data_IF_017647575394
#
_entry.id   IF_017647575394
#
_cell.length_a   1.000
_cell.length_b   1.000
_cell.length_c   1.000
_cell.angle_alpha   90.00
_cell.angle_beta   90.00
_cell.angle_gamma   90.00
#
_symmetry.space_group_name_H-M   'P 1'
#
loop_
_entity.id
_entity.type
_entity.pdbx_description
1 polymer ?
#
# COMPACT_ATOMS: atom_id res chain seq x y z
N UNK A 1 10.09 -21.59 -7.15
CA UNK A 1 8.87 -22.10 -7.00
C UNK A 1 8.28 -20.75 -7.37
N UNK A 2 6.58 -20.75 -7.68
CA UNK A 2 5.73 -19.96 -7.61
C UNK A 2 5.20 -19.10 -6.68
N UNK A 3 5.57 -17.53 -6.50
CA UNK A 3 5.50 -17.38 -5.84
C UNK A 3 4.22 -16.29 -5.28
N UNK A 4 3.55 -16.44 -4.58
CA UNK A 4 2.55 -15.19 -4.31
C UNK A 4 2.75 -13.98 -3.55
N UNK A 5 2.95 -12.88 -4.39
CA UNK A 5 3.16 -11.77 -4.25
C UNK A 5 1.89 -10.82 -3.40
N UNK A 6 2.18 -10.25 -1.96
CA UNK A 6 1.43 -9.33 -1.75
C UNK A 6 2.01 -7.70 -2.03
N UNK A 7 1.68 -7.39 -2.99
CA UNK A 7 2.27 -5.65 -3.66
C UNK A 7 1.22 -4.71 -3.05
N UNK A 8 2.36 -3.54 -2.49
CA UNK A 8 1.54 -2.64 -2.19
C UNK A 8 2.56 -1.15 -3.03
N UNK A 9 1.48 -0.34 -3.92
CA UNK A 9 2.01 1.09 -4.30
C UNK A 9 1.87 1.72 -3.63
N UNK A 10 2.86 2.61 -3.25
CA UNK A 10 2.65 4.11 -1.96
C UNK A 10 1.89 5.01 -2.84
N UNK A 11 0.68 5.43 -2.11
CA UNK A 11 0.11 7.01 -2.89
C UNK A 11 1.21 7.96 -3.05
N UNK A 12 1.84 8.05 -2.48
CA UNK A 12 3.29 9.64 -3.37
C UNK A 12 4.14 8.61 -4.19
N UNK A 13 4.12 7.37 -4.78
CA UNK A 13 4.44 6.74 -5.69
C UNK A 13 3.73 7.03 -7.26
N UNK A 14 2.35 6.24 -6.85
CA UNK A 14 1.53 6.59 -8.03
C UNK A 14 0.73 8.22 -8.17
N UNK A 15 0.89 8.61 -7.00
CA UNK A 15 0.14 10.04 -7.16
C UNK A 15 1.00 11.07 -6.94
N UNK A 16 0.82 12.40 -7.55
CA UNK A 16 1.57 13.74 -7.15
C UNK A 16 0.50 14.43 -6.04
N UNK A 17 1.70 14.44 -4.67
CA UNK A 17 1.28 14.86 -3.26
C UNK A 17 0.58 16.84 -3.43
N UNK A 18 1.35 17.25 -4.30
CA UNK A 18 1.45 18.87 -4.64
C UNK A 18 0.26 19.06 -5.10
N UNK A 19 -0.43 18.28 -5.67
CA UNK A 19 -1.84 18.48 -6.78
C UNK A 19 -2.92 17.62 -6.50
N UNK A 20 -3.87 17.89 -6.24
CA UNK A 20 -5.25 17.18 -6.08
C UNK A 20 -6.01 16.31 -7.11
N UNK A 21 -5.77 15.36 -6.97
CA UNK A 21 -6.25 13.86 -7.59
C UNK A 21 -5.66 14.03 -9.23
N UNK A 22 -4.16 13.85 -8.80
CA UNK A 22 -3.03 13.46 -9.86
C UNK A 22 -2.49 11.97 -9.85
N UNK A 23 -2.70 11.80 -11.08
CA UNK A 23 -2.44 9.93 -11.13
C UNK A 23 -1.12 10.60 -11.96
N UNK A 24 0.17 9.31 -11.43
CA UNK A 24 1.77 9.40 -11.95
C UNK A 24 1.73 8.52 -13.44
N UNK A 25 0.31 8.45 -14.31
CA UNK A 25 0.25 7.24 -15.15
C UNK A 25 1.62 6.59 -15.78
N UNK A 26 2.62 7.20 -16.19
CA UNK A 26 3.95 6.31 -16.61
C UNK A 26 4.63 5.55 -15.43
N UNK A 27 3.93 6.06 -14.33
CA UNK A 27 4.74 4.97 -13.08
C UNK A 27 3.76 3.97 -13.16
N UNK A 28 2.61 3.96 -12.86
CA UNK A 28 1.86 3.25 -13.36
C UNK A 28 1.68 2.04 -13.96
N UNK A 29 1.78 2.43 -15.25
CA UNK A 29 2.38 1.90 -16.48
C UNK A 29 3.39 0.99 -16.29
N UNK A 30 4.38 1.51 -15.44
CA UNK A 30 5.63 1.11 -15.79
C UNK A 30 5.70 -0.38 -14.67
N UNK A 31 4.96 -0.05 -13.43
CA UNK A 31 4.79 -1.41 -12.50
C UNK A 31 3.52 -2.00 -12.89
N UNK A 32 2.64 -1.70 -13.74
CA UNK A 32 1.63 -2.48 -14.67
C UNK A 32 2.07 -3.68 -15.54
N UNK A 33 2.77 -3.07 -16.31
CA UNK A 33 4.03 -3.96 -17.48
C UNK A 33 4.77 -5.10 -16.51
N UNK A 34 4.73 -4.65 -15.05
CA UNK A 34 6.14 -5.70 -14.75
C UNK A 34 5.19 -6.62 -13.89
N UNK A 35 3.86 -6.99 -13.51
CA UNK A 35 3.08 -7.46 -12.62
C UNK A 35 2.25 -8.50 -14.28
N UNK A 36 2.47 -8.17 -15.34
CA UNK A 36 2.11 -8.82 -16.24
C UNK A 36 3.07 -9.65 -16.63
N UNK A 37 4.49 -9.25 -16.64
CA UNK A 37 5.77 -9.84 -16.47
C UNK A 37 5.90 -10.95 -15.51
N UNK A 38 5.55 -10.38 -14.44
CA UNK A 38 5.67 -11.60 -13.05
C UNK A 38 4.04 -12.56 -13.22
N UNK A 39 3.08 -12.55 -13.56
CA UNK A 39 2.15 -13.53 -14.06
C UNK A 39 2.65 -14.38 -14.84
N UNK A 40 3.32 -14.06 -16.03
CA UNK A 40 3.43 -14.45 -17.11
C UNK A 40 4.49 -15.75 -16.69
N UNK A 41 5.67 -15.75 -15.75
CA UNK A 41 6.53 -16.36 -15.28
C UNK A 41 5.76 -17.39 -14.42
N UNK A 42 4.96 -17.11 -13.76
CA UNK A 42 3.86 -18.18 -13.29
C UNK A 42 3.60 -18.01 -11.62
N UNK A 43 4.24 -16.62 -11.45
CA UNK A 43 3.93 -16.12 -10.00
C UNK A 43 2.31 -15.48 -9.95
N UNK A 44 1.88 -15.14 -8.42
CA UNK A 44 0.50 -14.04 -9.09
C UNK A 44 0.75 -13.43 -7.97
N UNK A 45 -0.03 -12.46 -8.28
CA UNK A 45 0.06 -11.10 -7.59
C UNK A 45 -1.35 -10.78 -6.52
N UNK A 46 -1.27 -9.98 -5.28
CA UNK A 46 -2.32 -9.64 -4.79
C UNK A 46 -2.02 -7.57 -4.95
N UNK A 47 -2.73 -6.81 -5.18
CA UNK A 47 -2.23 -5.39 -5.67
C UNK A 47 -3.07 -4.67 -4.55
N UNK A 48 -2.41 -3.98 -3.80
CA UNK A 48 -2.75 -2.86 -3.07
C UNK A 48 -2.47 -1.43 -3.44
N UNK A 49 -3.05 -0.40 -3.25
CA UNK A 49 -2.50 0.91 -3.40
C UNK A 49 -3.18 1.90 -2.80
N UNK A 50 -2.11 2.90 -2.14
CA UNK A 50 -2.44 4.10 -1.25
C UNK A 50 -3.10 5.16 -1.85
N UNK A 51 -3.45 5.59 -0.75
CA UNK A 51 -4.78 7.03 -1.46
C UNK A 51 -4.22 8.11 -1.97
N UNK A 52 -2.86 8.26 -2.22
CA UNK A 52 -2.04 9.37 -2.48
C UNK A 52 -2.62 10.92 -2.51
N UNK A 53 -2.77 11.99 -3.47
CA UNK A 53 -3.45 12.71 -3.64
C UNK A 53 -5.46 12.48 -3.91
N UNK A 54 -5.57 11.74 -4.20
CA UNK A 54 -7.23 11.20 -3.85
C UNK A 54 -7.87 11.05 -2.60
N UNK A 55 -6.95 10.80 -1.54
CA UNK A 55 -7.59 10.64 -0.59
C UNK A 55 -7.27 11.02 0.42
N UNK A 56 -5.69 11.49 0.79
CA UNK A 56 -5.49 12.24 1.69
C UNK A 56 -5.50 13.67 2.09
N UNK A 57 -5.57 14.35 1.09
CA UNK A 57 -5.79 16.08 1.11
C UNK A 57 -7.31 15.96 1.54
N UNK A 58 -8.60 15.21 1.15
CA UNK A 58 -10.01 15.24 1.70
C UNK A 58 -10.26 14.21 3.09
N UNK A 59 -9.48 13.72 3.18
CA UNK A 59 -9.65 13.25 4.48
C UNK A 59 -9.24 14.04 5.98
N UNK A 60 -7.82 14.49 5.48
CA UNK A 60 -7.40 15.70 6.26
C UNK A 60 -8.17 16.56 6.44
N UNK A 61 -8.83 17.31 4.80
CA UNK A 61 -9.44 18.76 5.80
C UNK A 61 -10.38 18.29 6.32
N UNK A 62 -11.01 17.16 6.43
CA UNK A 62 -12.61 16.82 7.24
C UNK A 62 -12.10 16.34 8.48
N UNK A 63 -10.64 16.01 8.93
CA UNK A 63 -10.55 14.60 9.69
C UNK A 63 -11.01 13.49 10.04
N UNK A 64 -11.34 13.12 8.55
CA UNK A 64 -12.17 11.63 8.82
C UNK A 64 -10.82 10.66 9.73
N UNK A 65 -9.56 10.77 10.29
CA UNK A 65 -9.62 9.59 10.78
C UNK A 65 -10.38 9.23 11.99
N UNK A 66 -10.68 10.08 12.71
CA UNK A 66 -11.48 10.78 13.97
C UNK A 66 -12.00 10.03 14.17
N UNK A 67 -13.41 9.58 13.07
CA UNK A 67 -14.54 9.37 13.29
C UNK A 67 -15.75 10.23 13.31
N UNK A 68 -16.34 10.10 13.01
CA UNK A 68 -17.68 11.14 13.18
C UNK A 68 -17.85 12.15 14.04
N UNK A 69 -17.64 13.32 13.76
CA UNK A 69 -18.17 14.90 14.78
C UNK A 69 -19.17 15.19 14.54
N UNK A 70 -19.83 15.32 15.61
CA UNK A 70 -21.55 15.74 16.05
C UNK A 70 -21.97 16.93 15.23
N UNK A 71 -20.99 17.58 15.14
CA UNK A 71 -20.88 19.32 14.87
C UNK A 71 -21.02 19.38 13.44
N UNK A 72 -20.67 18.72 12.58
CA UNK A 72 -20.56 18.73 11.41
C UNK A 72 -20.80 17.29 10.65
N UNK A 73 -21.56 16.39 11.25
CA UNK A 73 -21.72 15.00 10.80
C UNK A 73 -22.14 14.77 9.26
N UNK A 74 -23.13 15.73 8.83
CA UNK A 74 -23.71 15.79 7.42
C UNK A 74 -22.30 15.88 6.71
N UNK A 75 -21.78 17.17 6.65
CA UNK A 75 -20.96 17.23 5.81
C UNK A 75 -19.64 16.02 5.65
N UNK A 76 -19.08 15.38 7.02
CA UNK A 76 -18.30 14.56 7.00
C UNK A 76 -18.76 13.58 6.61
N UNK A 77 -20.11 12.79 6.08
CA UNK A 77 -20.89 12.14 5.74
C UNK A 77 -20.65 11.76 4.07
N UNK A 78 -20.97 13.53 3.79
CA UNK A 78 -20.57 14.07 2.62
C UNK A 78 -19.27 13.67 1.87
N UNK A 79 -18.58 13.96 2.89
CA UNK A 79 -17.06 13.86 2.47
C UNK A 79 -16.49 12.42 2.07
N UNK A 80 -17.09 11.39 3.09
CA UNK A 80 -16.58 10.01 3.26
C UNK A 80 -16.96 9.71 1.65
N UNK A 81 -18.14 9.93 1.35
CA UNK A 81 -18.71 9.48 -0.12
C UNK A 81 -17.83 10.10 -1.14
N UNK A 82 -17.46 11.33 -1.05
CA UNK A 82 -16.81 11.56 -2.03
C UNK A 82 -15.44 11.53 -1.84
N UNK A 83 -14.60 10.84 -0.79
CA UNK A 83 -13.68 10.24 -0.73
C UNK A 83 -13.47 8.88 -1.38
N UNK A 84 -14.15 8.24 -1.14
CA UNK A 84 -14.68 6.56 -1.66
C UNK A 84 -14.54 6.77 -2.86
N UNK A 85 -15.30 7.85 -3.64
CA UNK A 85 -15.71 8.16 -5.15
C UNK A 85 -13.67 8.26 -5.56
N UNK A 86 -13.13 9.56 -5.29
CA UNK A 86 -11.49 9.84 -5.71
C UNK A 86 -10.96 8.07 -5.84
N UNK A 87 -11.02 7.85 -4.27
CA UNK A 87 -10.34 6.50 -4.10
C UNK A 87 -10.70 5.01 -5.69
N UNK A 88 -11.93 5.61 -5.97
CA UNK A 88 -12.33 4.22 -6.98
C UNK A 88 -11.64 5.10 -8.27
N UNK A 89 -11.35 6.65 -8.38
CA UNK A 89 -11.54 6.87 -9.59
C UNK A 89 -9.58 6.37 -9.64
N UNK A 90 -8.94 6.29 -8.46
CA UNK A 90 -7.49 6.28 -8.51
C UNK A 90 -7.32 4.67 -8.39
N UNK A 91 -8.03 4.13 -8.77
CA UNK A 91 -8.28 2.58 -8.64
C UNK A 91 -8.32 2.55 -10.56
N UNK A 92 -9.33 3.00 -11.21
CA UNK A 92 -9.89 2.99 -12.20
C UNK A 92 -8.50 2.85 -12.78
N UNK A 93 -7.28 4.48 -13.08
CA UNK A 93 -6.60 4.24 -13.71
C UNK A 93 -5.29 3.27 -13.51
N UNK A 94 -5.09 2.18 -12.09
CA UNK A 94 -4.18 1.35 -12.22
C UNK A 94 -5.02 0.30 -12.90
N UNK A 95 -6.20 -0.17 -12.76
CA UNK A 95 -7.07 -1.04 -13.29
C UNK A 95 -7.22 -1.07 -15.31
N UNK A 96 -6.88 0.42 -15.62
CA UNK A 96 -7.18 0.33 -16.84
C UNK A 96 -5.62 0.33 -17.66
N UNK A 97 -4.33 0.55 -16.52
CA UNK A 97 -2.97 0.01 -16.85
C UNK A 97 -2.75 -1.34 -17.18
N UNK A 98 -3.18 -2.29 -16.06
CA UNK A 98 -3.07 -3.50 -15.96
C UNK A 98 -4.19 -4.17 -17.23
N UNK A 99 -5.26 -3.84 -17.46
CA UNK A 99 -6.32 -4.00 -18.61
C UNK A 99 -5.19 -4.01 -20.02
N UNK A 100 -4.52 -2.50 -20.21
CA UNK A 100 -3.69 -2.36 -20.95
C UNK A 100 -2.54 -3.13 -21.63
N UNK A 101 -1.98 -3.84 -20.19
CA UNK A 101 -1.03 -4.78 -20.49
C UNK A 101 -1.75 -6.86 -20.29
N UNK A 102 -2.91 -6.72 -20.70
CA UNK A 102 -3.56 -8.13 -20.93
C UNK A 102 -3.77 -8.51 -19.86
N UNK A 103 -3.28 -7.97 -18.02
CA UNK A 103 -3.66 -8.57 -17.13
C UNK A 103 -5.31 -8.25 -16.39
N UNK A 104 -5.73 -9.93 -15.98
CA UNK A 104 -7.28 -9.90 -15.18
C UNK A 104 -7.05 -9.17 -14.06
N UNK A 105 -8.24 -8.62 -13.81
CA UNK A 105 -8.03 -8.39 -12.25
C UNK A 105 -9.58 -8.05 -11.65
N UNK A 106 -9.70 -8.47 -10.34
CA UNK A 106 -10.75 -7.97 -9.68
C UNK A 106 -10.86 -7.49 -8.51
N UNK A 107 -11.20 -6.02 -8.55
CA UNK A 107 -11.63 -5.34 -7.52
C UNK A 107 -12.25 -5.05 -6.08
N UNK A 108 -11.85 -5.40 -5.02
CA UNK A 108 -12.85 -5.44 -4.06
C UNK A 108 -12.19 -3.91 -3.20
N UNK A 109 -12.71 -3.17 -3.05
CA UNK A 109 -13.20 -2.06 -2.05
C UNK A 109 -13.19 -2.46 -0.47
N UNK A 110 -12.33 -1.77 -0.31
CA UNK A 110 -12.57 -2.39 1.80
C UNK A 110 -14.16 -1.91 2.37
N UNK A 111 -14.36 -0.50 1.52
CA UNK A 111 -15.17 -0.43 2.21
C UNK A 111 -16.94 -1.21 1.78
N UNK A 112 -17.05 -2.12 1.23
CA UNK A 112 -17.94 -3.15 1.19
C UNK A 112 -17.75 -4.30 1.54
N UNK A 113 -16.74 -4.64 2.11
CA UNK A 113 -16.10 -6.07 2.68
C UNK A 113 -15.26 -6.25 4.14
N UNK A 114 -14.91 -4.86 4.41
CA UNK A 114 -14.42 -4.81 5.96
C UNK A 114 -14.97 -3.88 6.66
N UNK A 115 -14.50 -4.19 8.07
CA UNK A 115 -15.62 -2.91 9.26
C UNK A 115 -14.37 -2.99 9.86
N UNK A 116 -13.91 -1.72 11.32
CA UNK A 116 -12.73 -1.58 11.61
C UNK A 116 -11.55 -1.08 11.08
N UNK A 117 -10.47 -0.78 12.07
CA UNK A 117 -9.48 -0.37 11.40
C UNK A 117 -8.12 -0.86 11.77
N UNK A 118 -7.07 -0.14 11.37
CA UNK A 118 -5.60 -0.67 12.10
C UNK A 118 -5.73 -2.37 11.68
N UNK A 119 -4.53 -3.27 12.37
CA UNK A 119 -4.30 -4.13 12.17
C UNK A 119 -5.34 -5.69 12.52
N UNK A 120 -6.61 -5.16 13.31
CA UNK A 120 -7.21 -5.16 14.23
C UNK A 120 -8.62 -5.50 13.47
N UNK A 121 -8.88 -5.59 12.32
CA UNK A 121 -9.90 -4.65 11.10
C UNK A 121 -10.94 -6.40 11.09
N UNK A 122 -12.01 -6.11 10.39
CA UNK A 122 -13.01 -7.43 10.83
C UNK A 122 -13.25 -7.41 9.12
N UNK A 123 -12.94 -8.45 8.60
CA UNK A 123 -13.24 -8.62 6.99
C UNK A 123 -12.71 -10.34 6.50
N UNK A 124 -13.11 -10.60 5.71
CA UNK A 124 -13.33 -12.37 5.27
C UNK A 124 -11.90 -12.13 4.17
N UNK A 125 -10.68 -12.76 4.55
CA UNK A 125 -9.59 -12.65 3.06
C UNK A 125 -9.35 -14.00 2.37
N UNK A 126 -10.77 -14.54 2.32
CA UNK A 126 -10.81 -15.45 1.72
C UNK A 126 -10.92 -15.06 0.38
N UNK A 127 -11.42 -13.89 -0.06
CA UNK A 127 -11.79 -13.02 -0.76
C UNK A 127 -10.43 -13.60 -1.99
N UNK A 128 -9.72 -13.34 -1.50
CA UNK A 128 -8.16 -12.54 -1.96
C UNK A 128 -7.40 -14.22 -2.04
N UNK A 129 -7.63 -14.86 -1.47
CA UNK A 129 -6.97 -16.36 -1.22
C UNK A 129 -7.81 -17.31 -2.55
N UNK A 130 -9.47 -17.14 -2.36
CA UNK A 130 -9.99 -17.84 -3.82
C UNK A 130 -10.50 -16.81 -4.92
N UNK A 131 -9.08 -16.00 -5.27
CA UNK A 131 -8.93 -15.57 -6.10
C UNK A 131 -7.97 -16.19 -7.34
N UNK A 132 -8.62 -16.33 -8.37
CA UNK A 132 -7.78 -17.08 -9.72
C UNK A 132 -6.22 -16.76 -9.58
N UNK A 133 -5.03 -17.29 -9.61
CA UNK A 133 -3.88 -17.10 -9.68
C UNK A 133 -3.06 -16.13 -11.08
N UNK A 134 -4.47 -16.34 -12.22
CA UNK A 134 -4.43 -15.14 -13.39
C UNK A 134 -5.10 -14.04 -13.19
N UNK A 135 -5.61 -13.97 -11.82
CA UNK A 135 -6.70 -12.50 -11.69
C UNK A 135 -6.03 -11.84 -10.69
N UNK A 136 -5.35 -10.80 -10.58
CA UNK A 136 -4.89 -9.96 -9.86
C UNK A 136 -6.44 -9.49 -9.16
N UNK A 137 -6.42 -9.51 -8.09
CA UNK A 137 -7.27 -9.10 -6.73
C UNK A 137 -6.67 -8.06 -6.26
N UNK A 138 -7.47 -6.80 -6.70
CA UNK A 138 -7.23 -5.12 -6.29
C UNK A 138 -7.81 -4.55 -5.33
N UNK A 139 -7.25 -4.39 -4.28
CA UNK A 139 -7.84 -3.04 -3.04
C UNK A 139 -6.73 -2.16 -2.85
N UNK A 140 -7.89 -1.17 -1.78
CA UNK A 140 -6.64 -0.36 -1.57
C UNK A 140 -6.67 0.63 0.11
N UNK A 141 -6.24 1.74 0.55
CA UNK A 141 -6.56 2.38 1.46
C UNK A 141 -8.04 2.79 1.27
N UNK A 142 -8.92 2.45 2.28
CA UNK A 142 -10.37 2.96 2.03
C UNK A 142 -11.05 3.11 3.38
N UNK A 143 -12.20 4.21 3.26
CA UNK A 143 -12.71 4.81 4.65
C UNK A 143 -13.93 3.22 4.72
N UNK A 144 -13.67 2.99 6.06
CA UNK A 144 -14.76 1.96 6.14
C UNK A 144 -15.46 1.94 7.19
N UNK A 145 -16.45 1.14 7.41
CA UNK A 145 -17.42 1.50 8.47
C UNK A 145 -16.90 1.17 10.13
N UNK A 146 -16.97 1.74 11.02
CA UNK A 146 -16.58 1.55 12.34
C UNK A 146 -17.54 1.36 13.37
N UNK A 147 -17.74 0.59 13.89
CA UNK A 147 -18.96 0.38 15.24
C UNK A 147 -18.86 0.94 16.31
N UNK A 148 -19.95 1.10 16.90
CA UNK A 148 -20.21 2.02 18.23
C UNK A 148 -20.60 3.83 17.73
N UNK A 149 -19.86 4.67 18.29
CA UNK A 149 -20.13 5.93 17.83
C UNK A 149 -18.86 7.23 16.84
N UNK A 150 -18.23 5.67 16.31
CA UNK A 150 -17.49 6.45 15.20
C UNK A 150 -17.58 6.91 13.84
N UNK A 151 -18.86 6.05 13.53
CA UNK A 151 -19.58 5.69 12.33
C UNK A 151 -18.50 5.24 11.33
N UNK A 152 -17.64 5.92 10.98
CA UNK A 152 -16.40 5.17 10.05
C UNK A 152 -14.77 5.93 10.25
N UNK A 153 -13.91 5.13 10.33
CA UNK A 153 -12.73 5.58 10.17
C UNK A 153 -11.71 4.76 8.63
N UNK A 154 -10.53 5.62 8.92
CA UNK A 154 -9.87 5.11 8.01
C UNK A 154 -9.05 3.61 7.85
N UNK A 155 -9.03 2.65 6.98
CA UNK A 155 -8.40 1.22 7.19
C UNK A 155 -6.89 1.68 6.12
N UNK A 156 -5.65 1.41 6.45
CA UNK A 156 -4.77 1.89 5.58
C UNK A 156 -4.45 0.70 5.02
N UNK A 157 -3.76 1.04 3.73
CA UNK A 157 -3.21 -0.24 2.83
C UNK A 157 -2.25 -0.75 3.17
N UNK A 158 -1.23 0.22 4.39
CA UNK A 158 -0.14 -0.93 5.42
C UNK A 158 -1.06 -2.04 5.94
N UNK A 159 -1.75 -1.78 6.84
CA UNK A 159 -2.85 -2.66 7.69
C UNK A 159 -3.30 -3.95 6.40
N UNK A 160 -3.94 -3.59 5.44
CA UNK A 160 -4.48 -4.65 4.57
C UNK A 160 -3.00 -5.19 4.16
N UNK A 161 -1.90 -4.63 3.53
CA UNK A 161 -0.28 -5.37 3.74
C UNK A 161 -0.34 -6.83 4.80
N UNK A 162 -0.56 -6.05 6.01
CA UNK A 162 -0.23 -6.88 7.21
C UNK A 162 -1.13 -8.38 7.42
N UNK A 163 -2.43 -7.76 7.24
CA UNK A 163 -3.24 -9.10 7.97
C UNK A 163 -3.47 -10.17 6.09
N UNK A 164 -3.47 -9.25 4.96
CA UNK A 164 -3.11 -10.69 3.83
C UNK A 164 -2.26 -10.97 3.57
N UNK A 165 -0.88 -10.77 4.16
CA UNK A 165 0.58 -11.52 4.15
C UNK A 165 0.68 -12.21 5.34
N UNK A 166 0.10 -12.16 6.69
CA UNK A 166 0.50 -13.27 8.02
C UNK A 166 -0.78 -14.29 8.31
N UNK A 167 -2.24 -13.77 6.95
CA UNK A 167 -3.20 -14.53 7.22
C UNK A 167 -3.35 -15.93 6.11
N UNK A 168 -2.72 -15.20 4.87
CA UNK A 168 -2.82 -16.14 3.86
C UNK A 168 -1.52 -17.04 3.94
N UNK A 169 -2.14 -18.51 4.18
CA UNK A 169 -0.52 -19.20 4.24
C UNK A 169 0.40 -19.20 2.59
N UNK A 170 -0.75 -18.76 1.72
CA UNK A 170 0.15 -19.48 0.34
C UNK A 170 0.96 -18.12 -0.28
N UNK A 171 1.02 -17.04 0.97
CA UNK A 171 1.94 -15.84 0.42
C UNK A 171 3.08 -16.12 0.72
N UNK A 172 4.20 -15.48 0.05
CA UNK A 172 5.44 -15.67 0.14
C UNK A 172 6.02 -14.42 -0.57
N UNK A 173 6.08 -13.69 -0.48
CA UNK A 173 6.35 -12.15 -0.63
C UNK A 173 5.31 -11.38 -0.15
N UNK A 174 5.83 -9.81 0.68
CA UNK A 174 5.15 -8.39 0.53
C UNK A 174 6.27 -7.97 0.44
N UNK A 175 6.15 -7.01 -0.86
CA UNK A 175 6.79 -5.97 -1.56
C UNK A 175 6.22 -4.79 -1.27
N UNK A 176 6.96 -3.71 -0.90
CA UNK A 176 6.07 -2.78 -0.43
C UNK A 176 6.52 -1.35 -1.51
N UNK A 177 6.44 -0.57 -2.47
CA UNK A 177 6.62 0.01 -3.43
C UNK A 177 6.74 1.59 -3.23
N UNK A 178 8.06 1.84 -3.03
CA UNK A 178 8.14 3.45 -2.64
C UNK A 178 8.41 4.31 -3.92
N UNK A 179 7.67 5.70 -3.55
CA UNK A 179 8.28 6.34 -4.11
C UNK A 179 9.21 7.38 -4.57
N UNK A 180 10.31 7.87 -3.87
CA UNK A 180 11.14 8.34 -3.80
C UNK A 180 12.77 8.10 -3.79
N UNK A 181 12.74 6.83 -3.25
CA UNK A 181 13.70 6.21 -2.35
C UNK A 181 13.95 4.60 -2.82
N UNK A 182 15.09 4.31 -2.94
CA UNK A 182 15.63 2.89 -2.96
C UNK A 182 15.15 1.81 -1.60
N UNK A 183 14.97 2.15 -0.47
CA UNK A 183 14.44 1.64 0.44
C UNK A 183 14.47 2.39 1.73
N UNK A 184 14.84 1.70 2.80
CA UNK A 184 14.74 2.62 4.13
C UNK A 184 16.18 2.87 4.36
N UNK A 185 16.34 4.07 4.63
CA UNK A 185 17.33 5.39 4.40
C UNK A 185 17.81 5.16 6.17
N UNK A 186 19.46 5.28 6.15
CA UNK A 186 19.77 5.69 7.43
C UNK A 186 19.65 7.15 8.19
N UNK A 187 19.17 8.34 7.29
CA UNK A 187 18.71 9.56 7.37
C UNK A 187 18.00 9.97 6.38
N UNK A 188 17.49 11.23 6.63
CA UNK A 188 16.55 11.68 5.41
C UNK A 188 17.01 11.64 4.00
N UNK A 189 16.48 11.08 3.02
CA UNK A 189 16.76 11.09 1.72
C UNK A 189 16.71 12.34 0.93
N UNK A 190 16.52 13.20 1.25
CA UNK A 190 17.54 14.54 1.24
C UNK A 190 18.63 15.20 1.79
N UNK A 191 19.22 14.59 2.46
CA UNK A 191 20.43 14.76 3.49
C UNK A 191 21.22 14.26 2.65
N UNK A 192 22.57 15.27 2.64
CA UNK A 192 23.80 14.45 1.71
C UNK A 192 24.35 13.47 2.52
N UNK A 193 25.14 12.51 1.76
CA UNK A 193 25.19 11.69 2.36
C UNK A 193 24.41 10.41 2.86
N UNK A 194 23.40 10.36 2.80
CA UNK A 194 22.23 9.29 3.56
C UNK A 194 22.37 7.79 2.21
N UNK A 195 22.14 7.32 3.01
CA UNK A 195 22.61 5.26 2.68
C UNK A 195 21.19 4.67 2.63
N UNK A 196 21.13 4.40 1.76
CA UNK A 196 20.48 2.68 1.58
C UNK A 196 20.59 1.85 2.42
N UNK A 197 19.65 1.47 3.98
CA UNK A 197 20.12 0.70 4.47
C UNK A 197 19.28 -1.05 3.91
N UNK A 198 20.25 -1.70 4.05
CA UNK A 198 20.10 -2.83 3.15
C UNK A 198 18.82 -3.69 3.82
N UNK A 199 19.19 -4.34 4.67
CA UNK A 199 18.62 -5.31 5.97
C UNK A 199 18.29 -4.09 7.10
N UNK A 200 17.30 -4.46 7.67
CA UNK A 200 16.64 -3.58 8.66
C UNK A 200 16.15 -4.64 9.50
N UNK A 201 16.07 -4.23 10.95
CA UNK A 201 15.37 -4.69 12.22
C UNK A 201 14.68 -3.54 12.72
N UNK A 202 13.32 -4.14 13.31
CA UNK A 202 12.74 -3.06 14.24
C UNK A 202 13.86 -2.93 15.48
N UNK A 203 14.86 -3.40 15.37
CA UNK A 203 15.41 -2.92 17.40
C UNK A 203 16.41 -1.68 16.47
N UNK A 204 17.02 -2.00 15.30
CA UNK A 204 17.43 -0.76 14.57
C UNK A 204 17.44 0.57 14.62
N UNK A 205 17.17 1.42 16.00
CA UNK A 205 16.35 2.51 15.88
C UNK A 205 18.02 3.72 14.71
N UNK A 206 16.71 3.97 13.92
CA UNK A 206 16.99 4.86 12.50
C UNK A 206 16.79 5.97 13.33
N UNK A 207 17.54 7.02 13.36
CA UNK A 207 17.61 8.32 13.71
C UNK A 207 16.35 9.21 12.40
N UNK A 208 14.98 9.04 12.82
CA UNK A 208 13.67 9.94 12.06
C UNK A 208 14.04 11.30 13.27
N UNK A 209 15.08 11.93 12.84
CA UNK A 209 14.74 13.41 13.03
C UNK A 209 13.80 14.34 12.87
N UNK A 210 12.58 14.43 13.45
CA UNK A 210 11.59 15.11 13.38
C UNK A 210 10.72 15.57 14.52
N UNK A 211 10.64 16.82 15.38
CA UNK A 211 9.91 17.59 14.94
C UNK A 211 8.28 17.43 15.01
N UNK A 212 7.36 17.41 15.95
CA UNK A 212 5.88 16.92 15.35
C UNK A 212 5.66 18.10 14.60
N UNK A 213 5.66 19.10 14.46
CA UNK A 213 4.95 20.00 13.26
C UNK A 213 5.90 20.03 11.98
N UNK A 214 6.51 19.32 11.01
CA UNK A 214 6.56 18.92 10.10
C UNK A 214 6.49 17.15 9.90
N UNK A 215 5.57 16.71 10.08
CA UNK A 215 5.50 15.16 9.43
C UNK A 215 4.79 15.70 8.05
N UNK A 216 5.79 15.48 7.41
CA UNK A 216 5.70 15.69 5.59
C UNK A 216 5.39 13.80 5.19
N UNK A 217 6.10 12.64 6.11
CA UNK A 217 5.90 11.20 5.89
C UNK A 217 5.49 10.68 6.66
N UNK A 218 4.51 11.40 7.58
CA UNK A 218 3.41 10.54 8.26
C UNK A 218 2.77 8.99 7.41
N UNK A 219 3.31 7.95 6.85
CA UNK A 219 3.68 6.99 6.72
C UNK A 219 4.16 5.82 5.89
N UNK A 220 5.70 6.67 6.46
CA UNK A 220 6.95 5.15 6.61
C UNK A 220 7.35 4.81 8.25
N UNK A 221 6.70 5.44 8.97
CA UNK A 221 6.93 4.42 10.62
C UNK A 221 5.53 3.06 10.41
N UNK A 222 4.03 3.76 10.44
CA UNK A 222 3.10 2.83 9.60
C UNK A 222 3.57 1.66 9.03
N UNK A 223 4.31 2.10 8.15
CA UNK A 223 4.70 1.11 6.94
C UNK A 223 5.74 0.39 7.30
N UNK A 224 6.67 0.61 8.01
CA UNK A 224 7.88 0.28 8.69
C UNK A 224 7.36 -0.74 9.73
N UNK A 225 6.54 -0.63 10.78
CA UNK A 225 5.99 -1.76 11.90
C UNK A 225 4.97 -2.22 10.79
N UNK A 226 3.84 -2.41 10.00
CA UNK A 226 3.26 -3.44 9.08
C UNK A 226 4.49 -4.08 8.71
N UNK A 227 5.66 -3.92 8.15
CA UNK A 227 6.14 -4.55 7.10
C UNK A 227 7.20 -5.76 8.87
N UNK A 228 7.49 -5.29 9.89
CA UNK A 228 7.98 -5.68 11.19
C UNK A 228 7.26 -7.06 11.42
N UNK A 229 5.82 -6.41 11.29
CA UNK A 229 4.54 -7.27 11.44
C UNK A 229 4.75 -8.40 10.87
N UNK A 230 4.83 -8.08 9.71
CA UNK A 230 4.73 -8.94 8.59
C UNK A 230 5.78 -10.16 8.35
N UNK A 231 7.14 -9.94 8.69
CA UNK A 231 8.48 -10.36 8.96
C UNK A 231 8.56 -11.44 10.10
N UNK A 232 7.91 -11.46 10.69
CA UNK A 232 7.97 -12.63 11.79
C UNK A 232 7.10 -13.71 11.07
N UNK A 233 6.25 -14.24 9.95
CA UNK A 233 5.78 -14.72 9.78
C UNK A 233 5.75 -15.07 8.15
N UNK A 234 6.39 -14.31 7.22
CA UNK A 234 6.82 -14.16 5.70
C UNK A 234 8.51 -13.63 5.83
N UNK A 235 9.37 -14.90 5.52
CA UNK A 235 10.68 -14.32 4.87
C UNK A 235 11.00 -13.57 3.97
N UNK A 236 9.94 -12.81 2.85
CA UNK A 236 10.63 -12.03 2.07
C UNK A 236 10.06 -10.86 1.78
N UNK A 237 10.08 -10.35 3.31
CA UNK A 237 9.30 -8.58 3.00
C UNK A 237 10.46 -7.45 2.86
N UNK A 238 10.05 -6.61 1.85
CA UNK A 238 10.72 -5.48 1.37
C UNK A 238 10.36 -4.42 0.85
N UNK A 239 10.86 -3.15 0.84
CA UNK A 239 11.06 -2.13 0.62
C UNK A 239 11.63 -1.64 -0.72
N UNK A 240 11.04 -1.35 -1.81
CA UNK A 240 11.51 -1.50 -3.09
C UNK A 240 11.54 0.07 -3.80
N UNK A 241 12.13 0.54 -4.44
CA UNK A 241 11.78 1.80 -5.26
C UNK A 241 10.73 1.74 -6.61
N UNK A 242 9.88 1.46 -6.81
CA UNK A 242 8.80 1.33 -7.52
C UNK A 242 9.24 2.04 -8.90
N UNK A 243 9.90 3.26 -8.88
CA UNK A 243 10.37 3.63 -10.36
C UNK A 243 11.11 2.91 -10.96
N UNK A 244 11.88 1.55 -10.18
CA UNK A 244 12.71 0.43 -10.83
C UNK A 244 11.70 -0.68 -10.33
N UNK A 245 10.72 -0.76 -11.41
CA UNK A 245 9.73 -2.26 -11.09
C UNK A 245 10.66 -3.59 -10.95
N UNK A 246 11.61 -3.29 -12.69
CA UNK A 246 12.24 -4.64 -12.56
C UNK A 246 13.03 -5.12 -11.59
N UNK A 247 13.13 -4.52 -10.36
CA UNK A 247 13.84 -5.18 -8.93
C UNK A 247 12.66 -6.03 -8.23
N UNK A 248 11.33 -6.38 -8.81
CA UNK A 248 10.07 -7.07 -8.13
C UNK A 248 10.61 -8.29 -8.91
N UNK A 249 11.21 -8.72 -10.77
CA UNK A 249 11.51 -9.84 -11.05
C UNK A 249 13.03 -10.32 -10.89
N UNK A 250 13.96 -9.46 -10.26
CA UNK A 250 15.17 -9.41 -10.14
C UNK A 250 14.63 -10.18 -8.66
N UNK A 251 13.74 -10.13 -7.55
CA UNK A 251 14.11 -10.20 -6.39
C UNK A 251 13.32 -11.71 -6.62
N UNK A 252 12.65 -11.94 -7.42
CA UNK A 252 11.54 -13.37 -7.32
C UNK A 252 12.51 -13.95 -8.48
N UNK A 253 13.42 -13.58 -9.07
CA UNK A 253 14.41 -14.86 -9.89
C UNK A 253 15.32 -14.84 -9.37
N UNK A 254 16.17 -13.80 -8.34
CA UNK A 254 17.90 -13.93 -8.09
C UNK A 254 17.70 -14.39 -6.56
N UNK A 255 16.25 -14.23 -5.28
CA UNK A 255 16.63 -13.78 -4.28
C UNK A 255 17.10 -12.74 -3.76
N UNK A 256 17.38 -11.39 -4.59
CA UNK A 256 17.93 -10.49 -4.31
C UNK A 256 17.69 -9.44 -5.53
N UNK A 257 17.62 -8.03 -4.66
CA UNK A 257 17.39 -6.73 -5.69
C UNK A 257 18.25 -5.72 -4.55
N UNK A 258 18.36 -4.38 -5.36
CA UNK A 258 18.52 -3.08 -4.05
C UNK A 258 17.14 -2.49 -3.91
N UNK A 259 17.56 -2.77 -2.64
CA UNK A 259 15.89 -2.79 -1.82
C UNK A 259 16.57 -2.67 -0.42
N UNK A 260 15.57 -2.43 1.00
CA UNK A 260 15.81 -3.03 2.11
C UNK A 260 14.95 -4.09 2.33
N UNK A 261 15.75 -5.25 2.78
CA UNK A 261 14.94 -6.57 3.22
C UNK A 261 15.10 -6.10 4.98
N UNK A 262 13.20 -6.39 5.31
CA UNK A 262 13.07 -6.27 6.69
C UNK A 262 12.82 -7.94 7.48
N UNK A 263 13.55 -7.56 9.01
CA UNK A 263 13.99 -8.81 9.43
C UNK A 263 12.74 -8.73 10.82
N UNK A 264 12.41 -9.87 10.56
CA UNK A 264 11.28 -10.01 12.07
C UNK A 264 11.98 -9.98 13.50
#
# INVERSE_FOLDING_TARGET
MAAKVVMKLGGGLITDKSSFKTAKKGVIDSICSEISNIIDNGHSVILIHGAGSFGHLLAKRWSLAGGINDEISEQQRDAVVKVRSDMAELCEYVTDSLNSYGVEFAVFPPSLWAMETGRDFIGDLDIFENTPKDIVPVSFGDIVRVSGGAEFGILSGDDLMARISLELPSVTHSIFLLGDVDGMMDMPPNTEGSRLVPIWTAEEHIETSHNSEQDVTGGIELKAARASQISRGVDEVWFINGNHPERISQLLDEGSTIGTKILG
#
